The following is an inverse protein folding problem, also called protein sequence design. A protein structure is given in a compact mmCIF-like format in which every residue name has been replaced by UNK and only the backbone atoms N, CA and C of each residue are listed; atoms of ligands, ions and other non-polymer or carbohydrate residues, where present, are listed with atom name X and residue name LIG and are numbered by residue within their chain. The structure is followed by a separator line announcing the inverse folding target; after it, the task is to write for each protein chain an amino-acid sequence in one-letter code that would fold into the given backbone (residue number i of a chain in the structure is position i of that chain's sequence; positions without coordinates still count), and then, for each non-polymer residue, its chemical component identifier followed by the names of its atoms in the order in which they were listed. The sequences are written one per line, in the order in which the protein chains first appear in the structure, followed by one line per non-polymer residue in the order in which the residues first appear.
data_IF_439058525033
#
_entry.id   IF_439058525033
#
_cell.length_a   1.000
_cell.length_b   1.000
_cell.length_c   1.000
_cell.angle_alpha   90.00
_cell.angle_beta   90.00
_cell.angle_gamma   90.00
#
_symmetry.space_group_name_H-M   'P 1'
#
loop_
_entity.id
_entity.type
_entity.pdbx_description
1 polymer ?
#
# COMPACT_ATOMS: atom_id res chain seq x y z
N UNK A 1 -23.08 -21.37 3.38
CA UNK A 1 -21.33 -20.91 3.71
C UNK A 1 -20.93 -20.20 2.11
N UNK A 2 -20.68 -18.71 2.71
CA UNK A 2 -19.92 -17.66 2.09
C UNK A 2 -18.58 -18.64 1.27
N UNK A 3 -18.55 -18.97 0.39
CA UNK A 3 -17.38 -19.35 -0.92
C UNK A 3 -16.19 -18.14 -0.21
N UNK A 4 -15.48 -18.00 0.76
CA UNK A 4 -14.71 -16.78 0.61
C UNK A 4 -13.79 -17.91 1.18
N UNK A 5 -12.12 -17.47 0.11
CA UNK A 5 -11.01 -18.17 0.22
C UNK A 5 -9.98 -17.43 1.13
N UNK A 6 -9.62 -18.18 2.56
CA UNK A 6 -8.99 -18.27 3.97
C UNK A 6 -7.93 -18.78 4.08
N UNK A 7 -6.66 -18.74 4.51
CA UNK A 7 -5.80 -19.64 5.01
C UNK A 7 -5.78 -19.72 6.41
N UNK A 8 -5.30 -20.45 7.08
CA UNK A 8 -4.90 -20.64 8.63
C UNK A 8 -3.36 -20.54 8.67
N UNK A 9 -2.57 -19.84 9.97
CA UNK A 9 -1.86 -19.71 9.91
C UNK A 9 -0.45 -20.81 10.36
N UNK A 10 -0.95 -22.15 10.61
CA UNK A 10 -0.47 -23.04 10.67
C UNK A 10 -0.19 -23.69 9.22
N UNK A 11 -1.18 -23.95 8.20
CA UNK A 11 -1.02 -24.28 6.69
C UNK A 11 0.00 -23.38 6.35
N UNK A 12 -0.17 -21.70 6.63
CA UNK A 12 0.49 -20.89 5.79
C UNK A 12 1.67 -21.34 6.02
N UNK A 13 2.23 -21.97 7.54
CA UNK A 13 3.53 -22.06 7.52
C UNK A 13 4.31 -23.20 7.23
N UNK A 14 3.42 -24.33 7.56
CA UNK A 14 3.95 -25.63 6.52
C UNK A 14 4.29 -25.02 5.05
N UNK A 15 3.11 -24.78 3.93
CA UNK A 15 3.31 -23.80 2.85
C UNK A 15 4.68 -23.20 3.09
N UNK A 16 5.23 -22.01 3.39
CA UNK A 16 5.93 -21.37 3.53
C UNK A 16 7.44 -21.78 3.80
N UNK A 17 7.54 -23.59 4.52
CA UNK A 17 8.16 -24.08 4.61
C UNK A 17 8.62 -24.90 3.59
N UNK A 18 7.85 -25.43 2.50
CA UNK A 18 7.89 -25.79 1.61
C UNK A 18 8.31 -24.97 0.47
N UNK A 19 8.33 -23.48 0.09
CA UNK A 19 8.34 -22.48 -0.65
C UNK A 19 10.06 -22.19 -0.42
N UNK A 20 10.37 -22.48 0.88
CA UNK A 20 12.10 -22.20 1.41
C UNK A 20 12.51 -22.82 0.81
N UNK A 21 12.39 -24.08 1.07
CA UNK A 21 13.83 -25.66 0.98
C UNK A 21 13.48 -25.36 -0.83
N UNK A 22 12.59 -24.83 -1.59
CA UNK A 22 12.62 -24.90 -2.76
C UNK A 22 13.26 -24.08 -3.46
N UNK A 23 13.60 -22.94 -2.78
CA UNK A 23 14.42 -21.47 -3.20
C UNK A 23 15.81 -21.96 -3.09
N UNK A 24 15.91 -22.32 -1.94
CA UNK A 24 17.28 -23.07 -0.87
C UNK A 24 17.78 -24.05 -2.02
N UNK A 25 16.98 -24.72 -2.88
CA UNK A 25 17.34 -26.15 -3.65
C UNK A 25 17.69 -25.20 -5.35
N UNK A 26 16.70 -24.04 -5.54
CA UNK A 26 17.00 -23.87 -6.99
C UNK A 26 18.28 -22.20 -6.67
N UNK A 27 17.96 -21.59 -5.91
CA UNK A 27 18.78 -20.45 -5.58
C UNK A 27 19.83 -20.68 -4.70
N UNK A 28 20.01 -21.28 -3.87
CA UNK A 28 20.79 -21.40 -2.46
C UNK A 28 20.55 -19.94 -1.70
N UNK A 29 19.17 -19.34 -1.61
CA UNK A 29 18.82 -18.52 -0.87
C UNK A 29 17.38 -18.27 -1.04
N UNK A 30 16.75 -17.69 0.28
CA UNK A 30 15.43 -17.19 0.40
C UNK A 30 15.35 -15.75 1.01
N UNK A 31 15.44 -14.97 0.70
CA UNK A 31 15.38 -13.63 1.85
C UNK A 31 13.75 -14.01 2.44
N UNK A 32 14.11 -13.90 3.86
CA UNK A 32 13.22 -13.78 4.71
C UNK A 32 13.18 -12.97 6.15
N UNK A 33 12.15 -12.39 6.36
CA UNK A 33 12.14 -11.63 7.84
C UNK A 33 11.74 -11.81 9.08
N UNK A 34 12.47 -13.12 9.73
CA UNK A 34 11.21 -14.02 10.69
C UNK A 34 10.38 -13.06 11.52
N UNK A 35 10.55 -11.94 12.12
CA UNK A 35 9.50 -11.10 12.34
C UNK A 35 8.45 -11.42 12.13
N UNK A 36 8.25 -11.09 10.78
CA UNK A 36 7.27 -11.10 10.16
C UNK A 36 6.64 -12.40 9.41
N UNK A 37 7.52 -13.20 9.11
CA UNK A 37 6.75 -14.72 9.03
C UNK A 37 6.51 -15.37 10.30
N UNK A 38 7.10 -15.54 11.32
CA UNK A 38 6.46 -15.91 12.38
C UNK A 38 4.96 -15.41 12.76
N UNK A 39 4.16 -15.98 12.99
CA UNK A 39 2.45 -15.97 13.23
C UNK A 39 2.48 -15.29 14.28
N UNK A 40 1.41 -13.99 14.53
CA UNK A 40 1.89 -13.67 15.86
C UNK A 40 1.08 -14.12 17.41
N UNK A 41 0.30 -15.47 16.99
CA UNK A 41 -0.59 -16.49 17.85
C UNK A 41 0.30 -17.84 17.14
N UNK A 42 0.43 -18.12 19.04
CA UNK A 42 1.28 -19.88 18.60
C UNK A 42 2.53 -19.91 17.73
N UNK A 43 3.13 -18.97 17.65
CA UNK A 43 4.21 -18.91 16.82
C UNK A 43 5.26 -20.06 17.06
N UNK A 44 5.54 -20.81 18.55
CA UNK A 44 6.54 -21.54 18.79
C UNK A 44 5.85 -22.92 18.45
N UNK A 45 4.55 -22.71 18.17
CA UNK A 45 4.03 -24.29 17.54
C UNK A 45 4.00 -24.24 15.62
N UNK A 46 4.52 -23.30 15.63
CA UNK A 46 4.35 -23.41 13.52
C UNK A 46 5.99 -23.57 13.30
N UNK A 47 6.34 -24.43 12.50
CA UNK A 47 7.71 -24.74 11.95
C UNK A 47 9.18 -23.16 11.75
N UNK A 48 8.13 -22.47 11.50
CA UNK A 48 8.92 -21.54 10.88
C UNK A 48 9.55 -20.69 12.24
N UNK A 49 9.16 -20.82 13.23
CA UNK A 49 9.89 -20.80 14.21
C UNK A 49 11.24 -20.69 14.56
N UNK A 50 11.32 -22.71 14.83
CA UNK A 50 12.44 -23.34 14.67
C UNK A 50 13.16 -23.02 13.15
N UNK A 51 13.17 -21.99 12.35
CA UNK A 51 13.68 -21.75 11.10
C UNK A 51 14.59 -21.00 11.21
N UNK A 52 16.30 -20.71 10.87
CA UNK A 52 16.64 -19.75 11.12
C UNK A 52 16.66 -19.08 9.41
N UNK A 53 16.59 -17.82 9.53
CA UNK A 53 16.50 -16.79 8.30
C UNK A 53 17.45 -15.96 8.38
N UNK A 54 17.83 -15.46 7.04
CA UNK A 54 18.62 -14.24 6.49
C UNK A 54 17.84 -13.18 5.69
N UNK A 55 17.77 -12.20 6.46
CA UNK A 55 17.14 -10.74 5.39
C UNK A 55 18.18 -10.44 5.05
N UNK A 56 17.63 -10.27 3.68
CA UNK A 56 18.69 -9.11 2.35
C UNK A 56 17.92 -8.86 1.62
N UNK A 57 18.12 -7.61 0.37
CA UNK A 57 17.11 -7.50 -0.37
C UNK A 57 17.87 -7.67 -1.38
N UNK A 58 16.92 -7.80 -2.43
CA UNK A 58 17.35 -8.27 -3.78
C UNK A 58 16.56 -7.19 -4.28
N UNK A 59 16.64 -6.98 -5.61
CA UNK A 59 15.75 -6.43 -6.74
C UNK A 59 15.59 -7.56 -7.89
N UNK A 60 14.48 -7.18 -8.44
CA UNK A 60 13.18 -6.24 -8.25
C UNK A 60 12.94 -5.86 -6.57
N UNK A 61 12.41 -5.15 -5.96
CA UNK A 61 11.83 -4.94 -4.72
C UNK A 61 10.58 -4.06 -4.80
N UNK A 62 9.80 -4.78 -3.64
CA UNK A 62 8.92 -4.22 -3.48
C UNK A 62 9.68 -2.98 -1.89
N UNK A 63 9.32 -1.43 -2.53
CA UNK A 63 9.99 -0.35 -1.00
C UNK A 63 8.41 -0.07 -0.48
N UNK A 64 8.88 0.72 0.99
CA UNK A 64 7.71 1.68 1.69
C UNK A 64 7.99 3.15 0.74
N UNK A 65 6.28 3.87 0.81
CA UNK A 65 6.44 4.71 0.37
C UNK A 65 6.29 5.62 1.43
N UNK A 66 6.06 7.21 1.16
CA UNK A 66 5.42 8.03 2.20
C UNK A 66 3.72 7.77 1.87
N UNK A 67 2.83 8.06 3.13
CA UNK A 67 1.58 8.31 2.75
C UNK A 67 1.67 9.20 1.98
N UNK A 68 0.67 8.91 0.76
CA UNK A 68 0.23 10.07 -0.78
C UNK A 68 -0.09 11.16 0.01
N UNK A 69 -1.13 11.27 1.09
CA UNK A 69 -1.85 13.05 1.32
C UNK A 69 -0.55 13.68 2.14
N UNK A 70 0.53 13.12 2.53
CA UNK A 70 1.88 13.96 2.89
C UNK A 70 2.50 14.53 1.99
N UNK A 71 2.61 14.05 0.70
CA UNK A 71 3.09 14.43 -0.14
C UNK A 71 2.65 14.98 -1.72
N UNK A 72 1.26 14.81 -1.62
CA UNK A 72 0.62 15.16 -2.42
C UNK A 72 -0.12 16.85 -2.51
N UNK A 73 0.48 17.57 -3.21
CA UNK A 73 -0.19 19.03 -3.83
C UNK A 73 -1.38 19.09 -3.99
N UNK A 74 -2.27 19.24 -3.13
CA UNK A 74 -3.60 19.25 -3.47
C UNK A 74 -3.49 20.95 -4.12
N UNK A 75 -4.62 20.61 -5.29
CA UNK A 75 -4.90 22.14 -6.21
C UNK A 75 -6.61 22.66 -5.70
N UNK A 76 -5.99 23.49 -4.54
CA UNK A 76 -7.13 24.17 -3.88
C UNK A 76 -7.56 25.42 -4.90
N UNK A 77 -8.13 26.04 -6.05
CA UNK A 77 -8.73 26.97 -6.85
C UNK A 77 -8.28 27.10 -7.67
N UNK A 78 -8.29 26.02 -9.04
CA UNK A 78 -8.13 26.33 -10.68
C UNK A 78 -9.79 26.60 -10.92
N UNK A 79 -10.47 27.05 -10.06
CA UNK A 79 -11.54 27.92 -10.37
C UNK A 79 -11.41 29.62 -9.72
N UNK A 80 -10.51 30.69 -9.76
CA UNK A 80 -10.31 31.66 -9.44
C UNK A 80 -9.09 32.45 -10.02
N UNK A 81 -9.20 31.75 -11.57
CA UNK A 81 -8.10 32.91 -12.45
C UNK A 81 -9.12 34.44 -12.11
N UNK A 82 -8.37 34.95 -11.84
CA UNK A 82 -8.59 36.10 -11.54
C UNK A 82 -9.22 37.14 -12.75
N UNK A 83 -10.87 36.23 -12.54
CA UNK A 83 -11.51 37.25 -13.30
C UNK A 83 -11.56 38.68 -12.94
N UNK A 84 -11.10 39.41 -13.89
CA UNK A 84 -10.51 40.82 -14.07
C UNK A 84 -12.25 41.26 -13.62
N UNK A 85 -12.51 41.94 -12.09
CA UNK A 85 -13.99 42.07 -11.90
C UNK A 85 -14.53 43.05 -12.71
N UNK A 86 -14.75 42.70 -14.17
CA UNK A 86 -15.63 43.74 -14.90
C UNK A 86 -16.58 44.19 -14.39
N UNK A 87 -16.43 45.68 -13.89
CA UNK A 87 -17.85 46.16 -13.24
C UNK A 87 -18.98 45.61 -13.65
N UNK A 88 -19.78 45.52 -13.46
CA UNK A 88 -21.28 44.95 -13.65
C UNK A 88 -21.96 46.45 -13.88
N UNK A 89 -21.62 46.89 -15.16
CA UNK A 89 -22.52 48.10 -15.53
C UNK A 89 -23.89 47.62 -15.19
N UNK A 90 -24.64 48.57 -14.20
CA UNK A 90 -25.84 48.45 -13.59
C UNK A 90 -26.45 49.74 -14.54
N UNK A 91 -27.33 49.04 -15.40
CA UNK A 91 -28.00 50.27 -16.06
C UNK A 91 -29.17 50.70 -15.11
N UNK A 92 -29.00 51.71 -15.26
CA UNK A 92 -30.39 52.08 -14.28
C UNK A 92 -32.03 51.75 -14.86
N UNK A 93 -32.82 51.11 -14.35
CA UNK A 93 -34.15 50.95 -15.43
C UNK A 93 -34.87 51.94 -16.06
N UNK A 94 -34.35 53.70 -15.45
CA UNK A 94 -34.35 54.74 -16.31
C UNK A 94 -34.02 54.99 -17.66
N UNK A 95 -32.58 54.08 -18.02
CA UNK A 95 -32.35 54.59 -19.07
C UNK A 95 -32.47 52.90 -20.32
N UNK A 96 -33.47 52.04 -19.66
CA UNK A 96 -33.84 51.21 -20.51
C UNK A 96 -35.55 51.82 -20.90
N UNK A 97 -36.19 52.50 -20.19
CA UNK A 97 -37.87 52.62 -20.59
C UNK A 97 -37.74 54.03 -21.43
N UNK A 98 -38.13 53.97 -22.41
CA UNK A 98 -38.70 55.13 -23.10
C UNK A 98 -39.78 54.47 -23.64
#
# INVERSE_FOLDING_TARGET
IKNVTIVDHHTASESFMKHYENEMRLRKGCPADWLWIVPPLSGSATPVFHQEMALYHLKPSYDAQDPAWKTHVWKKGRDKKATSKKPRRKFHFKQIAR
#
